data_IF_874473850147
#
_entry.id   IF_874473850147
#
_cell.length_a   1.000
_cell.length_b   1.000
_cell.length_c   1.000
_cell.angle_alpha   90.00
_cell.angle_beta   90.00
_cell.angle_gamma   90.00
#
_symmetry.space_group_name_H-M   'P 1'
#
loop_
_entity.id
_entity.type
_entity.pdbx_description
1 polymer ?
#
# COMPACT_ATOMS: atom_id res chain seq x y z
N UNK A 1 5.19 9.52 -14.08
CA UNK A 1 4.46 8.92 -12.27
C UNK A 1 5.82 9.35 -11.35
N UNK A 2 5.85 10.00 -9.94
CA UNK A 2 6.23 9.80 -8.94
C UNK A 2 5.90 9.14 -7.84
N UNK A 3 6.77 8.33 -6.90
CA UNK A 3 6.66 7.62 -5.69
C UNK A 3 7.65 8.61 -4.76
N UNK A 4 7.05 8.71 -3.65
CA UNK A 4 7.90 9.80 -2.52
C UNK A 4 7.26 9.35 -1.29
N UNK A 5 8.44 8.93 -0.33
CA UNK A 5 8.50 8.45 0.88
C UNK A 5 8.81 10.05 1.54
N UNK A 6 7.96 9.88 2.73
CA UNK A 6 8.09 10.86 3.92
C UNK A 6 9.68 11.07 4.36
N UNK A 7 10.08 12.12 4.45
CA UNK A 7 11.53 12.11 4.65
C UNK A 7 12.74 12.28 2.91
N UNK A 8 12.04 12.35 2.28
CA UNK A 8 12.46 13.10 0.88
C UNK A 8 13.21 11.72 0.26
N UNK A 9 12.73 10.38 0.47
CA UNK A 9 13.38 9.35 -0.65
C UNK A 9 12.47 9.29 -1.41
N UNK A 10 12.88 9.42 -2.58
CA UNK A 10 12.13 9.30 -4.30
C UNK A 10 12.44 7.99 -5.07
N UNK A 11 11.51 6.92 -5.08
CA UNK A 11 11.70 5.61 -5.73
C UNK A 11 11.30 5.85 -6.95
N UNK A 12 10.63 6.70 -6.98
CA UNK A 12 10.41 7.02 -8.74
C UNK A 12 9.90 8.32 -9.14
N UNK A 13 11.28 9.23 -9.66
CA UNK A 13 10.68 10.67 -10.43
C UNK A 13 10.44 10.58 -11.64
N UNK A 14 9.21 11.16 -12.18
CA UNK A 14 8.98 11.40 -13.52
C UNK A 14 9.40 9.71 -14.44
N UNK A 15 9.21 9.07 -13.84
CA UNK A 15 9.34 8.13 -14.97
C UNK A 15 8.40 7.50 -15.98
N UNK A 16 8.40 7.44 -17.01
CA UNK A 16 7.20 6.50 -17.95
C UNK A 16 7.14 4.89 -17.55
N UNK A 17 5.67 5.11 -17.56
CA UNK A 17 5.29 3.32 -17.05
C UNK A 17 4.04 2.97 -17.56
N UNK A 18 4.12 1.74 -17.73
CA UNK A 18 2.61 1.23 -18.37
C UNK A 18 1.45 1.09 -17.66
N UNK A 19 1.55 0.67 -16.67
CA UNK A 19 1.05 0.43 -15.37
C UNK A 19 1.30 0.78 -13.87
N UNK A 20 0.36 1.09 -13.49
CA UNK A 20 0.78 1.53 -11.76
C UNK A 20 -0.50 0.38 -10.87
N UNK A 21 -0.59 -0.75 -10.19
CA UNK A 21 -1.20 -1.13 -9.74
C UNK A 21 -1.47 -1.19 -7.88
N UNK A 22 -2.57 -0.25 -7.38
CA UNK A 22 -2.34 0.39 -6.13
C UNK A 22 -3.70 -0.44 -5.03
N UNK A 23 -3.41 -0.35 -3.92
CA UNK A 23 -4.29 -0.99 -3.28
C UNK A 23 -4.62 0.30 -2.42
N UNK A 24 -6.07 0.77 -2.74
CA UNK A 24 -6.71 1.98 -1.92
C UNK A 24 -8.27 1.37 -1.02
N UNK A 25 -8.23 2.22 -0.44
CA UNK A 25 -9.48 1.83 0.50
C UNK A 25 -10.68 0.92 -0.43
N UNK A 26 -11.42 1.23 -1.44
CA UNK A 26 -12.19 0.98 -2.20
C UNK A 26 -11.74 -0.46 -3.29
N UNK A 27 -10.93 -1.21 -2.80
CA UNK A 27 -10.01 -2.16 -3.28
C UNK A 27 -9.03 -2.20 -4.08
N UNK A 28 -8.43 -2.97 -4.99
CA UNK A 28 -7.24 -2.65 -6.00
C UNK A 28 -7.43 -2.25 -7.06
N UNK A 29 -7.26 -1.25 -7.95
CA UNK A 29 -7.00 -0.93 -9.22
C UNK A 29 -5.95 -0.14 -10.07
N UNK A 30 -6.17 -0.59 -11.33
CA UNK A 30 -4.50 -0.26 -11.80
C UNK A 30 -5.03 1.02 -12.24
N UNK A 31 -3.84 1.42 -12.71
CA UNK A 31 -4.01 2.98 -13.13
C UNK A 31 -2.90 2.62 -14.75
N UNK A 32 -3.66 2.73 -15.54
CA UNK A 32 -3.02 3.15 -17.03
C UNK A 32 -3.19 4.75 -17.67
N UNK A 33 -2.48 4.81 -18.61
CA UNK A 33 -2.70 5.81 -19.85
C UNK A 33 -3.44 6.64 -19.63
N UNK A 34 -3.78 7.60 -19.58
CA UNK A 34 -5.51 8.38 -19.71
C UNK A 34 -5.82 7.63 -18.56
N UNK A 35 -5.62 7.62 -17.87
CA UNK A 35 -6.43 7.51 -16.41
C UNK A 35 -7.49 8.57 -16.56
N UNK A 36 -8.82 8.81 -15.81
CA UNK A 36 -9.79 9.82 -14.89
C UNK A 36 -8.75 10.42 -13.88
N UNK A 37 -8.98 11.31 -13.80
CA UNK A 37 -8.25 12.37 -12.55
C UNK A 37 -8.94 11.82 -11.30
N UNK A 38 -7.91 11.53 -10.43
CA UNK A 38 -8.53 11.20 -8.89
C UNK A 38 -7.43 11.29 -7.95
N UNK A 39 -8.58 11.43 -7.28
CA UNK A 39 -8.03 11.31 -5.21
C UNK A 39 -8.55 9.63 -4.97
N UNK A 40 -7.28 9.46 -4.22
CA UNK A 40 -7.28 8.37 -2.84
C UNK A 40 -6.69 7.92 -2.26
N UNK A 41 -6.88 7.11 -1.29
CA UNK A 41 -6.20 7.35 0.39
C UNK A 41 -5.56 5.74 -0.65
N UNK A 42 -4.04 5.05 -0.08
CA UNK A 42 -3.57 3.80 -0.03
C UNK A 42 -3.94 3.43 0.96
N UNK A 43 -4.35 1.78 1.02
CA UNK A 43 -4.14 1.22 2.09
C UNK A 43 -3.04 0.02 2.17
N UNK A 44 -2.32 -0.09 3.77
CA UNK A 44 -1.15 -0.59 3.29
C UNK A 44 -1.44 -1.90 2.87
N UNK A 45 -0.18 -2.19 2.08
CA UNK A 45 0.03 -3.52 0.13
C UNK A 45 0.86 -3.22 -0.83
N UNK A 46 0.95 -3.88 -1.28
CA UNK A 46 2.12 -3.51 -2.72
C UNK A 46 1.54 -3.10 -3.60
N UNK A 47 2.37 -2.34 -4.13
CA UNK A 47 2.28 -1.32 -5.19
C UNK A 47 3.31 -1.43 -6.22
N UNK A 48 2.51 -2.39 -7.12
CA UNK A 48 3.09 -3.29 -8.24
C UNK A 48 3.09 -2.11 -9.71
N UNK A 49 4.49 -1.54 -10.01
CA UNK A 49 4.95 -0.90 -11.28
C UNK A 49 5.40 -1.55 -12.29
N UNK A 50 4.78 -1.81 -13.58
CA UNK A 50 4.68 -2.33 -14.53
C UNK A 50 5.70 -1.30 -15.34
N UNK A 51 7.10 -1.61 -15.84
CA UNK A 51 7.56 -0.55 -16.46
C UNK A 51 7.75 -1.50 -18.15
N UNK A 52 8.30 0.07 -19.06
CA UNK A 52 7.80 -0.57 -20.64
C UNK A 52 8.41 -1.50 -21.08
N UNK A 53 10.18 -2.08 -19.95
CA UNK A 53 10.77 -3.29 -20.27
C UNK A 53 10.36 -4.21 -20.05
N UNK A 54 9.03 -4.79 -19.27
CA UNK A 54 8.11 -5.64 -19.57
C UNK A 54 8.60 -5.85 -17.78
N UNK A 55 10.05 -5.22 -17.10
CA UNK A 55 9.78 -5.56 -15.60
C UNK A 55 8.99 -4.97 -14.51
N UNK A 56 8.36 -5.70 -13.57
CA UNK A 56 7.75 -5.48 -12.64
C UNK A 56 8.69 -5.42 -11.25
N UNK A 57 7.98 -3.95 -11.07
CA UNK A 57 8.42 -3.87 -9.62
C UNK A 57 7.76 -3.07 -8.51
N UNK A 58 8.18 -4.49 -7.21
CA UNK A 58 6.97 -4.32 -6.18
C UNK A 58 7.41 -3.24 -5.14
N UNK A 59 6.88 -2.66 -4.34
CA UNK A 59 6.95 -1.90 -3.69
C UNK A 59 5.79 -1.73 -2.31
N UNK A 60 6.24 -1.99 -0.89
CA UNK A 60 5.36 -2.31 0.16
C UNK A 60 5.19 -0.79 0.84
N UNK A 61 3.86 -0.58 1.02
CA UNK A 61 3.68 0.97 1.44
C UNK A 61 2.26 0.16 2.14
N UNK A 62 3.07 1.23 3.75
CA UNK A 62 2.25 1.39 4.61
C UNK A 62 0.80 1.66 4.53
N UNK A 63 1.25 3.26 4.30
CA UNK A 63 0.15 4.02 3.67
C UNK A 63 0.04 5.46 2.94
N UNK A 64 -0.58 5.89 2.58
CA UNK A 64 -0.12 7.38 1.89
C UNK A 64 -1.88 7.86 1.03
N UNK A 65 -1.48 8.51 0.05
CA UNK A 65 -2.06 9.09 -0.82
C UNK A 65 -1.79 9.10 -2.50
N UNK A 66 -2.62 8.83 -3.40
CA UNK A 66 -2.44 8.92 -4.45
C UNK A 66 -3.13 10.01 -5.25
N UNK A 67 -2.23 11.04 -6.16
CA UNK A 67 -3.03 11.65 -7.21
C UNK A 67 -2.73 11.63 -8.46
N UNK A 68 -3.70 11.85 -9.40
CA UNK A 68 -4.09 11.48 -10.83
C UNK A 68 -4.42 12.55 -10.96
N UNK A 69 -3.73 13.17 -12.04
CA UNK A 69 -4.12 14.36 -12.05
C UNK A 69 -4.14 14.56 -13.92
N UNK A 70 -5.15 15.27 -14.64
CA UNK A 70 -5.78 15.81 -15.96
C UNK A 70 -4.68 15.10 -17.01
N UNK A 71 -3.31 15.43 -16.85
CA UNK A 71 -1.88 15.42 -17.44
C UNK A 71 -1.69 14.14 -17.65
N UNK A 72 -2.20 13.02 -17.19
CA UNK A 72 -1.88 11.71 -16.69
C UNK A 72 -0.71 11.54 -15.77
N UNK A 73 -0.16 12.92 -15.23
CA UNK A 73 0.45 12.64 -13.98
C UNK A 73 0.18 11.87 -13.07
N UNK A 74 1.02 10.66 -12.34
CA UNK A 74 0.31 9.96 -11.13
C UNK A 74 1.77 10.54 -9.94
N UNK A 75 1.05 10.67 -9.06
CA UNK A 75 1.86 10.95 -7.60
C UNK A 75 1.39 10.29 -6.67
N UNK A 76 2.44 9.05 -6.22
CA UNK A 76 2.13 8.72 -5.13
C UNK A 76 2.91 8.76 -4.04
N UNK A 77 2.00 9.53 -2.50
CA UNK A 77 2.95 9.98 -1.41
C UNK A 77 2.57 8.50 -0.60
N UNK A 78 3.65 8.27 -0.13
CA UNK A 78 3.56 6.94 0.93
C UNK A 78 4.59 7.12 2.37
N UNK A 79 4.10 7.21 3.49
CA UNK A 79 4.39 7.67 4.96
C UNK A 79 5.81 6.72 4.47
N UNK A 80 5.35 5.07 5.07
CA UNK A 80 6.39 4.46 4.71
C UNK A 80 6.57 3.84 3.39
N UNK A 81 7.65 3.27 2.45
CA UNK A 81 7.55 2.62 1.58
C UNK A 81 9.24 2.04 1.75
N UNK A 82 8.79 0.18 1.35
CA UNK A 82 10.12 -0.69 1.12
C UNK A 82 10.06 -1.12 0.01
N UNK A 83 11.03 -1.63 -0.66
CA UNK A 83 11.29 -2.25 -1.76
C UNK A 83 10.90 -3.85 -1.19
N UNK A 84 10.12 -4.85 -1.88
CA UNK A 84 9.57 -6.02 -1.46
C UNK A 84 11.17 -7.08 -1.33
N UNK A 85 12.10 -6.61 -1.65
CA UNK A 85 12.95 -7.43 -1.51
C UNK A 85 14.13 -7.29 -0.25
N UNK A 86 13.97 -6.29 0.31
CA UNK A 86 14.33 -5.95 1.93
C UNK A 86 13.41 -5.96 3.16
N UNK A 87 12.11 -6.98 2.74
CA UNK A 87 11.54 -7.38 3.96
C UNK A 87 11.85 -8.70 4.45
N UNK A 88 12.05 -8.70 5.37
CA UNK A 88 12.07 -10.22 6.05
C UNK A 88 10.94 -10.66 6.91
N UNK A 89 10.17 -11.58 6.11
CA UNK A 89 9.28 -12.01 6.37
C UNK A 89 8.99 -12.54 7.81
N UNK A 90 10.25 -13.49 8.43
CA UNK A 90 10.16 -13.94 9.54
C UNK A 90 9.91 -13.42 11.12
N UNK A 91 10.86 -11.55 10.39
CA UNK A 91 10.77 -10.81 11.84
C UNK A 91 9.57 -10.19 11.68
N UNK A 92 8.91 -10.28 10.28
CA UNK A 92 7.27 -9.71 9.97
C UNK A 92 6.25 -10.62 10.67
N UNK A 93 6.54 -11.82 10.73
CA UNK A 93 5.40 -12.85 11.57
C UNK A 93 6.10 -12.60 12.80
N UNK A 94 7.34 -12.43 13.67
CA UNK A 94 7.22 -12.16 15.02
C UNK A 94 6.46 -10.97 15.48
N UNK A 95 7.00 -9.93 14.73
CA UNK A 95 6.10 -8.65 15.31
C UNK A 95 4.66 -8.43 14.99
N UNK A 96 4.01 -9.53 14.00
CA UNK A 96 2.42 -9.95 13.66
C UNK A 96 1.90 -10.39 15.08
N UNK A 97 2.20 -11.93 15.44
CA UNK A 97 2.21 -12.78 16.75
C UNK A 97 2.12 -11.50 18.16
N UNK A 98 3.28 -10.39 18.24
CA UNK A 98 3.55 -9.78 19.51
C UNK A 98 2.32 -8.84 19.00
N UNK A 99 2.19 -7.98 18.32
CA UNK A 99 0.77 -7.26 18.06
C UNK A 99 -0.39 -7.83 18.36
N UNK A 100 -0.76 -9.35 18.18
CA UNK A 100 -1.66 -10.24 18.06
C UNK A 100 -2.44 -10.34 19.95
N UNK A 101 -0.64 -10.47 20.31
CA UNK A 101 -1.25 -10.79 22.02
C UNK A 101 -1.42 -9.86 22.57
N UNK A 102 -0.79 -8.33 22.36
CA UNK A 102 -1.08 -7.31 22.70
C UNK A 102 -2.46 -6.94 23.08
N UNK A 103 -3.26 -7.06 21.43
CA UNK A 103 -4.43 -6.91 21.20
C UNK A 103 -5.12 -7.75 22.06
N UNK A 104 -5.09 -9.26 22.79
CA UNK A 104 -5.60 -9.90 23.30
C UNK A 104 -5.60 -9.20 24.74
N UNK A 105 -4.64 -9.22 25.19
CA UNK A 105 -4.62 -7.93 26.37
C UNK A 105 -4.65 -6.56 26.38
N UNK A 106 -5.48 -6.01 25.79
CA UNK A 106 -5.25 -4.59 26.01
C UNK A 106 -6.78 -4.87 26.73
N UNK A 107 -7.05 -3.78 27.83
CA UNK A 107 -7.99 -3.50 28.19
C UNK A 107 -8.95 -2.47 28.04
N UNK A 108 -8.44 -1.57 27.37
CA UNK A 108 -8.88 0.08 27.26
C UNK A 108 -9.44 -0.12 25.05
N UNK A 109 -10.47 0.65 24.92
CA UNK A 109 -11.56 0.23 23.40
C UNK A 109 -10.11 1.14 22.35
N UNK A 110 -9.68 2.04 23.58
CA UNK A 110 -8.11 3.09 22.63
C UNK A 110 -7.23 2.28 22.24
N UNK A 111 -6.75 1.25 22.90
CA UNK A 111 -5.75 0.23 22.94
C UNK A 111 -6.19 -0.61 21.81
N UNK A 112 -6.96 -1.26 22.26
CA UNK A 112 -7.21 -2.49 21.16
C UNK A 112 -7.54 -1.66 19.36
N UNK A 113 -8.30 -0.09 19.31
CA UNK A 113 -7.87 0.63 17.88
C UNK A 113 -6.57 0.13 17.71
N UNK A 114 -5.73 0.90 18.25
CA UNK A 114 -4.30 1.00 18.11
C UNK A 114 -3.86 -0.50 17.74
N UNK A 115 -4.31 -1.34 18.29
CA UNK A 115 -3.42 -2.85 18.16
C UNK A 115 -3.90 -2.95 16.90
N UNK A 116 -5.27 -3.53 16.71
CA UNK A 116 -5.65 -3.65 15.52
C UNK A 116 -5.26 -3.27 13.84
N UNK A 117 -5.38 -1.53 13.91
CA UNK A 117 -4.62 -0.43 12.89
C UNK A 117 -3.27 -1.86 12.87
N UNK A 118 -2.19 -1.97 13.95
CA UNK A 118 -0.66 -2.25 13.61
C UNK A 118 -0.94 -3.58 12.63
N UNK A 119 -2.18 -4.53 13.61
CA UNK A 119 -2.05 -5.84 12.94
C UNK A 119 -2.44 -5.78 11.38
N UNK A 120 -3.37 -4.85 10.91
CA UNK A 120 -3.73 -4.72 9.75
C UNK A 120 -2.75 -3.96 8.70
N UNK A 121 -1.95 -3.30 8.88
CA UNK A 121 -0.54 -3.34 8.34
C UNK A 121 0.46 -4.70 8.11
N UNK A 122 0.84 -5.16 9.64
CA UNK A 122 1.59 -6.36 9.62
C UNK A 122 1.07 -7.67 8.78
N UNK A 123 0.03 -7.74 8.82
CA UNK A 123 -1.02 -8.42 7.88
C UNK A 123 -0.60 -8.34 6.23
N UNK A 124 -0.54 -6.88 6.08
CA UNK A 124 -0.89 -6.58 4.68
C UNK A 124 1.19 -6.99 3.91
N UNK A 125 1.87 -6.55 5.34
CA UNK A 125 3.05 -7.12 5.14
C UNK A 125 3.64 -8.61 4.48
N UNK A 126 3.14 -9.09 5.39
CA UNK A 126 3.45 -11.15 5.59
C UNK A 126 3.00 -11.29 4.18
N UNK A 127 1.04 -10.82 4.10
CA UNK A 127 0.59 -11.45 2.83
C UNK A 127 0.00 -10.51 2.00
N UNK A 128 0.94 -10.35 1.18
CA UNK A 128 0.33 -9.51 0.11
C UNK A 128 -0.79 -9.40 -1.12
N UNK A 129 -1.49 -9.15 -0.40
CA UNK A 129 -2.42 -9.81 -1.91
C UNK A 129 -2.37 -9.99 -3.18
N UNK A 130 -2.63 -11.10 -3.88
CA UNK A 130 -1.74 -11.34 -5.04
C UNK A 130 -3.14 -10.74 -5.71
N UNK A 131 -2.67 -10.24 -6.75
CA UNK A 131 -3.97 -10.34 -7.70
C UNK A 131 -3.94 -10.82 -8.74
N UNK A 132 -5.15 -11.63 -8.89
CA UNK A 132 -5.50 -12.39 -9.70
C UNK A 132 -5.08 -11.26 -10.76
N UNK A 133 -4.24 -12.59 -11.88
CA UNK A 133 -3.71 -11.50 -13.12
C UNK A 133 -5.20 -12.21 -14.18
N UNK A 134 -5.57 -10.32 -14.48
CA UNK A 134 -6.37 -10.46 -15.53
C UNK A 134 -6.27 -10.34 -16.62
N UNK A 135 -5.58 -11.91 -17.45
CA UNK A 135 -5.45 -11.88 -18.60
C UNK A 135 -6.33 -10.74 -19.79
N UNK A 136 -5.38 -10.27 -20.84
CA UNK A 136 -6.23 -9.55 -21.39
C UNK A 136 -7.23 -9.46 -22.55
N UNK A 137 -7.72 -11.02 -22.17
CA UNK A 137 -9.16 -11.49 -22.85
C UNK A 137 -10.33 -11.00 -22.06
N UNK A 138 -10.89 -9.51 -22.22
CA UNK A 138 -11.77 -9.48 -22.16
C UNK A 138 -13.07 -9.69 -20.87
N UNK A 139 -13.33 -9.09 -20.17
CA UNK A 139 -14.63 -9.09 -19.38
C UNK A 139 -14.80 -7.97 -18.89
N UNK A 140 -16.35 -7.56 -19.34
CA UNK A 140 -17.10 -6.37 -18.71
C UNK A 140 -17.54 -7.01 -17.58
N UNK A 141 -17.35 -6.18 -16.62
CA UNK A 141 -17.81 -6.33 -14.95
C UNK A 141 -18.71 -4.94 -14.97
N UNK A 142 -19.71 -4.88 -13.60
CA UNK A 142 -20.27 -3.75 -13.18
C UNK A 142 -19.70 -3.27 -11.80
N UNK A 143 -19.18 -2.16 -12.20
CA UNK A 143 -19.03 -1.57 -11.11
C UNK A 143 -19.85 -1.23 -10.11
N UNK A 144 -20.12 -1.77 -8.73
CA UNK A 144 -20.70 -1.58 -7.73
C UNK A 144 -19.91 -0.53 -6.66
N UNK A 145 -21.03 0.16 -6.21
CA UNK A 145 -20.52 1.83 -5.79
C UNK A 145 -20.87 0.69 -4.30
N UNK A 146 -19.67 1.81 -3.18
CA UNK A 146 -19.40 1.13 -1.78
C UNK A 146 -18.94 2.41 -1.14
N UNK A 147 -19.79 2.33 -0.05
CA UNK A 147 -19.96 3.74 0.91
C UNK A 147 -18.69 3.83 1.46
N UNK A 148 -17.77 4.84 1.48
CA UNK A 148 -16.59 5.05 1.96
C UNK A 148 -16.66 5.75 3.67
N UNK A 149 -15.84 4.69 4.41
CA UNK A 149 -15.71 5.69 6.26
C UNK A 149 -14.67 5.89 5.86
N UNK A 150 -14.29 6.86 6.33
CA UNK A 150 -13.36 7.24 6.81
C UNK A 150 -12.36 6.96 8.08
N UNK A 151 -11.37 6.48 8.53
CA UNK A 151 -10.67 6.29 9.56
C UNK A 151 -9.65 6.71 9.87
N UNK A 152 -9.07 7.46 10.76
CA UNK A 152 -7.92 8.03 10.91
C UNK A 152 -6.67 7.66 11.14
N UNK A 153 -5.48 7.51 10.67
CA UNK A 153 -4.01 6.76 10.66
C UNK A 153 -3.35 7.08 11.97
N UNK A 154 -3.24 6.77 12.93
CA UNK A 154 -2.75 7.25 14.00
C UNK A 154 -0.96 7.13 13.80
N UNK A 155 -0.08 7.62 14.36
CA UNK A 155 1.08 8.22 13.94
C UNK A 155 2.39 7.59 14.46
N UNK A 156 1.86 6.44 14.92
CA UNK A 156 3.38 5.19 15.23
C UNK A 156 3.90 4.05 14.27
N UNK A 157 3.17 4.14 12.83
CA UNK A 157 3.63 3.45 11.69
C UNK A 157 5.16 3.46 11.53
N UNK A 158 5.71 4.88 11.83
CA UNK A 158 7.14 5.03 11.27
C UNK A 158 7.91 3.82 12.02
N UNK A 159 7.84 3.47 13.53
CA UNK A 159 8.79 2.21 14.30
C UNK A 159 8.69 1.23 13.81
N UNK A 160 7.60 0.26 12.80
CA UNK A 160 7.66 -0.63 12.27
C UNK A 160 8.15 -1.11 11.48
N UNK A 161 8.08 -0.05 10.23
CA UNK A 161 8.95 -0.52 9.19
C UNK A 161 10.09 0.27 9.44
N UNK A 162 10.77 0.80 9.95
CA UNK A 162 11.99 0.44 10.40
C UNK A 162 12.31 -0.64 11.22
N UNK A 163 11.87 -1.13 11.81
CA UNK A 163 12.22 -2.44 12.30
C UNK A 163 12.65 -3.59 11.75
N UNK A 164 11.85 -3.69 10.48
CA UNK A 164 11.48 -4.74 9.12
C UNK A 164 12.67 -4.04 8.34
N UNK A 165 13.33 -3.23 8.35
CA UNK A 165 14.21 -2.96 7.75
C UNK A 165 15.91 -3.43 8.36
N UNK A 166 15.78 -3.61 9.21
CA UNK A 166 17.33 -3.43 10.33
C UNK A 166 17.57 -5.22 10.76
N UNK A 167 17.65 -5.89 9.73
CA UNK A 167 18.88 -7.27 9.92
C UNK A 167 19.53 -7.16 8.53
#
# INVERSE_FOLDING_TARGET
MSIVKRGCSIFYDSKTVKQVDVPSFSGTFGILPKHVPTLAVLKPGVVTVFENDGSNQKIFVSSGTISINDDASVQVLAEEACPVDHIDLSAARDILNKAQSEFASATTEQAKAEAAIAIEGLFAAVSPKRRRNYDHEGIKHPVTRCPITFVAVPSEWSHVCKQMQLT
#
